data_IF_975422805822
#
_entry.id   IF_975422805822
#
_cell.length_a   1.000
_cell.length_b   1.000
_cell.length_c   1.000
_cell.angle_alpha   90.00
_cell.angle_beta   90.00
_cell.angle_gamma   90.00
#
_symmetry.space_group_name_H-M   'P 1'
#
loop_
_entity.id
_entity.type
_entity.pdbx_description
1 polymer ?
#
# COMPACT_ATOMS: atom_id res chain seq x y z
N UNK A 1 13.44 14.55 -18.37
CA UNK A 1 13.02 14.31 -16.56
C UNK A 1 12.16 13.26 -16.66
N UNK A 2 12.32 12.11 -16.16
CA UNK A 2 10.99 11.33 -16.20
C UNK A 2 10.18 11.91 -14.99
N UNK A 3 9.23 12.44 -15.20
CA UNK A 3 8.18 13.01 -13.87
C UNK A 3 7.96 11.66 -13.28
N UNK A 4 8.18 11.52 -11.61
CA UNK A 4 7.01 10.38 -11.40
C UNK A 4 6.30 10.45 -11.01
N UNK A 5 5.58 9.14 -11.32
CA UNK A 5 3.62 8.95 -11.31
C UNK A 5 3.96 9.07 -9.46
N UNK A 6 4.34 9.11 -8.95
CA UNK A 6 4.23 8.95 -7.10
C UNK A 6 5.35 9.86 -6.70
N UNK A 7 5.41 10.67 -6.67
CA UNK A 7 6.04 12.29 -5.79
C UNK A 7 6.12 11.59 -4.50
N UNK A 8 5.30 11.24 -3.42
CA UNK A 8 4.87 11.00 -2.07
C UNK A 8 4.78 9.91 -1.87
N UNK A 9 4.96 9.25 -0.58
CA UNK A 9 4.69 8.29 -0.18
C UNK A 9 3.24 7.89 0.32
N UNK A 10 2.39 8.89 0.09
CA UNK A 10 1.22 9.59 0.55
C UNK A 10 0.04 8.75 -0.68
N UNK A 11 0.77 9.35 -1.81
CA UNK A 11 -0.02 8.65 -3.06
C UNK A 11 0.32 7.54 -3.04
N UNK A 12 2.12 6.46 -2.84
CA UNK A 12 1.93 5.14 -2.78
C UNK A 12 0.78 4.54 -1.77
N UNK A 13 0.52 5.27 -0.47
CA UNK A 13 0.07 4.74 0.63
C UNK A 13 -1.63 4.63 -0.03
N UNK A 14 -2.36 5.70 -1.11
CA UNK A 14 -3.46 5.65 -1.51
C UNK A 14 -3.56 4.88 -2.55
N UNK A 15 -2.80 4.54 -3.36
CA UNK A 15 -2.88 3.33 -5.02
C UNK A 15 -3.05 2.03 -3.78
N UNK A 16 -2.25 1.85 -2.56
CA UNK A 16 -2.20 0.45 -1.73
C UNK A 16 -3.69 0.24 -1.14
N UNK A 17 -4.38 1.29 -0.88
CA UNK A 17 -5.26 1.46 0.02
C UNK A 17 -6.28 0.88 -0.97
N UNK A 18 -6.20 1.11 -2.31
CA UNK A 18 -7.45 1.44 -3.10
C UNK A 18 -7.13 -0.72 -3.44
N UNK A 19 -6.17 -1.00 -3.46
CA UNK A 19 -5.73 -2.33 -4.03
C UNK A 19 -6.58 -3.22 -2.73
N UNK A 20 -5.68 -2.96 -1.61
CA UNK A 20 -6.84 -3.47 -0.81
C UNK A 20 -8.10 -3.99 -0.62
N UNK A 21 -8.51 -2.64 -0.59
CA UNK A 21 -10.54 -3.10 -0.78
C UNK A 21 -10.38 -3.69 -2.12
N UNK A 22 -9.54 -3.36 -3.05
CA UNK A 22 -10.47 -4.03 -4.41
C UNK A 22 -10.17 -5.90 -3.76
N UNK A 23 -8.64 -6.36 -3.53
CA UNK A 23 -7.81 -7.66 -3.55
C UNK A 23 -8.93 -8.14 -1.99
N UNK A 24 -9.37 -7.60 -0.83
CA UNK A 24 -9.47 -7.87 0.17
C UNK A 24 -11.05 -7.93 0.64
N UNK A 25 -11.62 -7.21 -0.58
CA UNK A 25 -13.30 -7.19 -0.67
C UNK A 25 -13.95 -6.67 0.20
N UNK A 26 -13.84 -5.64 1.12
CA UNK A 26 -14.28 -4.54 1.81
C UNK A 26 -13.58 -3.86 2.14
N UNK A 27 -14.56 -2.60 2.66
CA UNK A 27 -14.39 -1.20 2.56
C UNK A 27 -12.97 -0.70 3.88
N UNK A 28 -11.69 0.13 3.82
CA UNK A 28 -10.96 0.59 4.52
C UNK A 28 -11.72 1.23 6.06
N UNK A 29 -11.53 1.10 6.79
CA UNK A 29 -12.14 1.93 7.81
C UNK A 29 -11.43 2.85 8.59
N UNK A 30 -9.71 1.95 9.06
CA UNK A 30 -8.47 2.60 9.29
C UNK A 30 -7.61 2.18 9.41
N UNK A 31 -6.07 2.94 9.11
CA UNK A 31 -5.01 2.33 8.45
C UNK A 31 -4.11 3.45 9.18
N UNK A 32 -3.12 2.60 9.63
CA UNK A 32 -1.70 3.65 10.36
C UNK A 32 -0.71 2.38 9.33
N UNK A 33 0.16 4.00 9.46
CA UNK A 33 1.41 3.25 8.49
C UNK A 33 2.62 3.02 10.08
N UNK A 34 2.96 1.47 9.61
CA UNK A 34 3.89 0.83 10.33
C UNK A 34 5.22 0.70 10.02
N UNK A 35 5.84 1.31 8.61
CA UNK A 35 7.15 1.95 8.39
C UNK A 35 7.16 1.92 7.16
N UNK A 36 7.70 2.83 6.05
CA UNK A 36 8.17 3.69 5.37
C UNK A 36 9.56 3.47 4.50
N UNK A 37 9.52 2.97 3.84
CA UNK A 37 10.83 3.56 3.01
C UNK A 37 10.97 3.41 1.56
N UNK A 38 11.79 4.85 1.28
CA UNK A 38 11.86 4.44 -0.43
C UNK A 38 13.65 3.90 -0.67
N UNK A 39 13.76 2.87 -1.59
CA UNK A 39 14.51 2.13 -2.09
C UNK A 39 15.25 3.17 -3.53
N UNK A 40 16.16 3.11 -3.33
CA UNK A 40 16.56 3.81 -5.28
C UNK A 40 17.37 3.14 -6.52
N UNK A 41 16.90 2.37 -7.03
CA UNK A 41 17.20 1.47 -8.24
C UNK A 41 17.46 2.47 -9.55
N UNK A 42 18.64 1.75 -10.18
CA UNK A 42 18.78 2.72 -11.65
C UNK A 42 17.63 2.48 -12.39
N UNK A 43 16.82 2.09 -12.09
CA UNK A 43 15.76 2.33 -13.39
C UNK A 43 14.07 2.90 -12.64
N UNK A 44 14.14 3.08 -11.18
CA UNK A 44 13.62 3.95 -10.21
C UNK A 44 13.61 3.78 -9.27
N UNK A 45 12.52 4.76 -8.28
CA UNK A 45 12.72 4.63 -6.78
C UNK A 45 11.69 3.34 -6.69
N UNK A 46 11.88 2.80 -5.58
CA UNK A 46 10.35 1.98 -4.99
C UNK A 46 10.45 2.01 -3.57
N UNK A 47 9.05 2.39 -3.77
CA UNK A 47 8.69 2.64 -2.50
C UNK A 47 7.80 1.25 -1.93
N UNK A 48 8.95 0.72 -0.56
CA UNK A 48 8.32 -0.01 0.33
C UNK A 48 7.35 0.56 1.53
N UNK A 49 6.11 0.35 1.46
CA UNK A 49 5.08 0.49 2.62
C UNK A 49 4.70 -0.52 3.07
N UNK A 50 4.39 -0.23 4.76
CA UNK A 50 3.98 -1.25 5.67
C UNK A 50 2.97 -0.68 6.43
N UNK A 51 1.54 -0.98 6.10
CA UNK A 51 0.51 -0.71 6.71
C UNK A 51 -0.44 -1.58 7.62
N UNK A 52 -0.69 -1.49 8.77
CA UNK A 52 -1.70 -1.85 9.53
C UNK A 52 -3.20 -1.28 9.21
N UNK A 53 -4.13 -1.73 8.98
CA UNK A 53 -5.22 -1.74 7.99
C UNK A 53 -6.38 -2.32 9.08
N UNK A 54 -7.41 -1.69 9.22
CA UNK A 54 -8.98 -2.19 9.63
C UNK A 54 -9.79 -2.60 8.70
N UNK A 55 -10.56 -3.72 8.12
CA UNK A 55 -11.64 -3.65 7.09
C UNK A 55 -12.58 -4.35 7.39
N UNK A 56 -13.98 -3.42 6.87
CA UNK A 56 -15.43 -3.41 7.34
C UNK A 56 -15.33 -4.21 6.19
N UNK A 57 -15.89 -5.91 6.57
CA UNK A 57 -17.00 -6.69 5.64
C UNK A 57 -18.40 -6.59 5.85
N UNK A 58 -18.98 -5.92 5.61
CA UNK A 58 -21.00 -5.88 6.23
C UNK A 58 -20.72 -5.32 7.68
N UNK A 59 -21.01 -6.04 8.49
CA UNK A 59 -20.58 -6.07 9.87
C UNK A 59 -19.70 -6.46 11.05
N UNK A 60 -18.64 -7.18 9.95
CA UNK A 60 -17.85 -7.60 10.57
C UNK A 60 -16.36 -6.88 10.54
N UNK A 61 -15.19 -6.62 11.57
CA UNK A 61 -14.06 -5.46 10.93
C UNK A 61 -13.54 -6.73 11.48
N UNK A 62 -11.91 -6.47 10.62
CA UNK A 62 -11.07 -7.50 10.38
C UNK A 62 -9.53 -6.59 10.12
N UNK A 63 -8.34 -6.53 11.37
CA UNK A 63 -7.15 -5.93 11.08
C UNK A 63 -6.02 -7.00 10.11
N UNK A 64 -5.56 -6.05 9.04
CA UNK A 64 -4.62 -6.80 8.37
C UNK A 64 -3.26 -5.80 8.65
N UNK A 65 -2.55 -6.72 8.10
CA UNK A 65 -0.72 -6.35 8.22
C UNK A 65 -0.26 -6.40 6.52
N UNK A 66 -0.38 -5.40 5.89
CA UNK A 66 -0.46 -5.38 4.44
C UNK A 66 1.16 -4.67 4.46
N UNK A 67 1.79 -5.29 3.77
CA UNK A 67 3.35 -4.85 3.06
C UNK A 67 3.42 -4.90 1.38
N UNK A 68 3.40 -3.55 0.67
CA UNK A 68 3.63 -3.32 -0.89
C UNK A 68 4.87 -2.75 -0.75
N UNK A 69 4.87 -2.68 -2.43
CA UNK A 69 5.93 -1.64 -3.17
C UNK A 69 5.62 -1.75 -4.61
N UNK A 70 5.75 -0.15 -4.28
CA UNK A 70 4.99 0.53 -5.54
C UNK A 70 6.40 1.00 -6.52
N UNK A 71 6.55 0.50 -7.58
CA UNK A 71 7.23 1.88 -8.43
C UNK A 71 6.86 3.27 -8.86
N UNK A 72 7.98 4.00 -7.99
CA UNK A 72 7.52 5.46 -7.85
C UNK A 72 7.49 5.76 -9.44
N UNK A 73 8.04 5.63 -10.52
CA UNK A 73 7.88 6.35 -11.86
C UNK A 73 6.63 6.02 -12.49
N UNK A 74 5.96 4.51 -12.43
CA UNK A 74 4.68 3.89 -13.02
C UNK A 74 3.69 3.91 -12.21
N UNK A 75 3.47 3.58 -10.95
CA UNK A 75 2.78 3.78 -10.24
C UNK A 75 2.23 2.49 -9.78
N UNK A 76 2.93 1.50 -10.52
CA UNK A 76 2.39 0.38 -10.46
C UNK A 76 2.80 -0.72 -8.76
N UNK A 77 1.94 -1.34 -8.15
CA UNK A 77 2.20 -1.92 -7.29
C UNK A 77 2.94 -3.73 -7.83
N UNK A 78 4.24 -3.77 -7.24
CA UNK A 78 5.25 -5.02 -8.36
C UNK A 78 4.93 -5.58 -6.80
N UNK A 79 4.86 -5.82 -6.02
CA UNK A 79 4.57 -6.88 -4.65
C UNK A 79 3.01 -6.40 -3.81
N UNK A 80 2.79 -7.38 -3.39
CA UNK A 80 1.50 -7.28 -2.65
C UNK A 80 1.31 -8.09 -1.55
N UNK A 81 1.40 -7.87 -0.29
CA UNK A 81 1.31 -9.17 0.93
C UNK A 81 0.37 -8.49 1.55
N UNK A 82 -0.91 -9.33 2.45
CA UNK A 82 -1.74 -8.88 3.27
C UNK A 82 -1.77 -10.32 3.65
N UNK A 83 -1.59 -9.80 5.20
CA UNK A 83 -1.71 -10.87 6.41
C UNK A 83 -2.52 -10.52 7.59
N UNK A 84 -3.62 -11.50 7.65
CA UNK A 84 -4.29 -11.09 9.01
C UNK A 84 -3.52 -10.83 10.30
N UNK A 85 -3.80 -9.41 11.32
CA UNK A 85 -3.29 -8.79 12.14
C UNK A 85 -3.60 -9.87 12.99
N UNK A 86 -3.13 -10.65 13.66
CA UNK A 86 -3.56 -11.66 14.52
C UNK A 86 -3.54 -11.43 15.88
#
# INVERSE_FOLDING_TARGET
MVEAAISSWEDAKNIILKEIEKRLNGDVEDCWVDSIRLEQHMDGDIWIVRLKTILKKGFSKKGYLVSAKVDSISGEIKEFEAKPAR
#
